data_IF_175928124781
#
_entry.id   IF_175928124781
#
_cell.length_a   1.000
_cell.length_b   1.000
_cell.length_c   1.000
_cell.angle_alpha   90.00
_cell.angle_beta   90.00
_cell.angle_gamma   90.00
#
_symmetry.space_group_name_H-M   'P 1'
#
loop_
_entity.id
_entity.type
_entity.pdbx_description
1 polymer ?
#
# COMPACT_ATOMS: atom_id res chain seq x y z
N UNK A 1 -33.35 10.48 -35.37
CA UNK A 1 -33.45 12.06 -35.39
C UNK A 1 -32.69 12.84 -34.94
N UNK A 2 -31.78 13.91 -35.75
CA UNK A 2 -30.34 14.75 -35.48
C UNK A 2 -30.34 15.01 -36.99
N UNK A 3 -31.71 16.61 -37.59
CA UNK A 3 -31.57 17.04 -38.48
C UNK A 3 -30.55 18.38 -38.74
N UNK A 4 -29.43 18.40 -37.42
CA UNK A 4 -28.88 19.56 -37.73
C UNK A 4 -27.29 19.54 -37.64
N UNK A 5 -26.84 19.18 -38.22
CA UNK A 5 -25.25 18.69 -38.72
C UNK A 5 -24.82 19.21 -39.61
N UNK A 6 -23.70 19.75 -40.26
CA UNK A 6 -23.29 19.98 -41.06
C UNK A 6 -22.02 19.36 -41.73
N UNK A 7 -21.78 18.71 -42.90
CA UNK A 7 -20.62 17.66 -42.67
C UNK A 7 -19.67 18.43 -43.87
N UNK A 8 -18.57 18.75 -43.36
CA UNK A 8 -18.03 18.91 -44.59
C UNK A 8 -16.08 18.22 -44.56
N UNK A 9 -15.95 17.34 -45.51
CA UNK A 9 -15.00 16.93 -45.87
C UNK A 9 -13.81 17.80 -46.48
N UNK A 10 -12.69 17.53 -46.00
CA UNK A 10 -11.55 18.47 -46.05
C UNK A 10 -10.51 17.86 -46.71
N UNK A 11 -10.27 17.82 -47.86
CA UNK A 11 -9.09 17.14 -48.63
C UNK A 11 -7.60 17.75 -48.26
N UNK A 12 -7.19 16.36 -47.75
CA UNK A 12 -5.64 16.61 -47.41
C UNK A 12 -4.52 15.87 -48.47
N UNK A 13 -3.13 16.52 -47.79
CA UNK A 13 -2.04 15.67 -49.13
C UNK A 13 -1.61 14.84 -48.60
N UNK A 14 -1.03 15.23 -47.04
CA UNK A 14 -0.40 14.00 -46.56
C UNK A 14 -1.34 13.08 -45.84
N UNK A 15 -0.31 11.75 -45.92
CA UNK A 15 -0.88 10.70 -44.76
C UNK A 15 -1.16 11.10 -43.49
N UNK A 16 -0.60 11.94 -42.93
CA UNK A 16 -0.69 12.21 -41.43
C UNK A 16 -0.97 14.01 -40.79
N UNK A 17 -1.05 14.56 -40.67
CA UNK A 17 -1.20 15.74 -40.03
C UNK A 17 -0.26 16.19 -38.74
N UNK A 18 0.86 16.56 -39.26
CA UNK A 18 1.34 17.49 -38.15
C UNK A 18 1.15 18.49 -36.96
N UNK A 19 1.57 18.78 -35.96
CA UNK A 19 0.86 19.48 -34.99
C UNK A 19 0.82 20.91 -34.96
N UNK A 20 1.45 21.32 -35.87
CA UNK A 20 1.69 23.08 -36.40
C UNK A 20 0.57 22.99 -37.36
N UNK A 21 0.09 22.31 -38.22
CA UNK A 21 -0.59 22.28 -39.26
C UNK A 21 -2.50 21.84 -38.61
N UNK A 22 -2.28 20.93 -37.43
CA UNK A 22 -3.42 20.76 -36.48
C UNK A 22 -3.58 22.27 -36.18
N UNK A 23 -2.98 22.29 -35.06
CA UNK A 23 -3.06 24.19 -34.64
C UNK A 23 -3.87 24.75 -35.27
N UNK A 24 -3.15 25.02 -36.74
CA UNK A 24 -3.74 26.08 -37.74
C UNK A 24 -5.31 25.55 -37.85
N UNK A 25 -5.63 24.36 -38.47
CA UNK A 25 -6.74 24.01 -38.45
C UNK A 25 -7.71 24.17 -37.70
N UNK A 26 -7.42 24.04 -36.25
CA UNK A 26 -8.18 23.99 -34.85
C UNK A 26 -8.73 25.36 -34.77
N UNK A 27 -7.89 26.61 -35.25
CA UNK A 27 -7.71 27.83 -35.11
C UNK A 27 -8.47 28.57 -36.36
N UNK A 28 -8.50 27.76 -37.24
CA UNK A 28 -9.60 28.40 -38.38
C UNK A 28 -10.58 27.75 -38.33
N UNK A 29 -10.97 26.96 -37.67
CA UNK A 29 -12.37 26.40 -37.73
C UNK A 29 -13.31 27.10 -36.42
N UNK A 30 -12.29 27.54 -35.57
CA UNK A 30 -12.71 28.36 -34.58
C UNK A 30 -12.82 29.97 -35.03
N UNK A 31 -12.21 30.52 -36.05
CA UNK A 31 -12.68 31.80 -36.69
C UNK A 31 -14.17 31.35 -37.51
N UNK A 32 -14.52 30.51 -38.32
CA UNK A 32 -15.65 30.22 -39.31
C UNK A 32 -16.81 30.04 -38.31
N UNK A 33 -16.72 29.15 -36.97
CA UNK A 33 -17.81 28.91 -36.17
C UNK A 33 -18.06 30.40 -35.47
N UNK A 34 -16.98 31.23 -35.08
CA UNK A 34 -17.83 32.93 -34.89
C UNK A 34 -17.93 33.28 -35.76
N UNK A 35 -17.90 33.48 -37.40
CA UNK A 35 -18.19 34.14 -38.06
C UNK A 35 -19.36 33.60 -38.32
N UNK A 36 -19.86 32.20 -38.60
CA UNK A 36 -20.97 31.41 -38.38
C UNK A 36 -22.23 32.17 -37.62
N UNK A 37 -21.36 32.08 -36.47
CA UNK A 37 -22.70 32.87 -35.21
C UNK A 37 -23.00 34.42 -35.36
N UNK A 38 -21.92 34.92 -36.10
CA UNK A 38 -22.11 36.40 -36.26
C UNK A 38 -23.44 37.06 -37.55
N UNK A 39 -23.57 36.03 -38.06
CA UNK A 39 -24.04 36.03 -39.52
C UNK A 39 -25.37 35.33 -39.29
N UNK A 40 -25.45 34.31 -38.23
CA UNK A 40 -26.74 33.35 -38.27
C UNK A 40 -27.69 33.70 -37.04
N UNK A 41 -26.92 34.23 -35.96
CA UNK A 41 -27.42 34.07 -34.61
C UNK A 41 -27.49 33.06 -33.74
N UNK A 42 -26.84 31.72 -34.11
CA UNK A 42 -27.03 30.45 -33.77
C UNK A 42 -25.53 30.28 -32.78
N UNK A 43 -25.55 29.48 -31.95
CA UNK A 43 -24.14 28.70 -31.44
C UNK A 43 -23.84 27.44 -32.24
N UNK A 44 -22.53 27.56 -33.06
CA UNK A 44 -22.11 26.24 -33.61
C UNK A 44 -21.12 25.58 -32.88
N UNK A 45 -21.02 24.57 -32.86
CA UNK A 45 -20.04 23.68 -32.16
C UNK A 45 -19.61 22.46 -33.43
N UNK A 46 -18.19 22.84 -33.49
CA UNK A 46 -17.29 21.55 -34.50
C UNK A 46 -16.31 20.47 -33.47
N UNK A 47 -16.78 19.21 -34.12
CA UNK A 47 -15.65 18.03 -33.76
C UNK A 47 -14.83 17.56 -35.11
N UNK A 48 -13.60 18.10 -35.19
CA UNK A 48 -12.74 17.76 -36.01
C UNK A 48 -12.47 16.15 -35.89
N UNK A 49 -11.69 15.22 -37.15
CA UNK A 49 -11.59 13.55 -36.95
C UNK A 49 -10.14 13.87 -37.48
N UNK A 50 -9.67 12.95 -36.91
CA UNK A 50 -8.10 13.37 -38.09
C UNK A 50 -8.13 12.47 -39.23
N UNK A 51 -6.89 12.95 -40.22
CA UNK A 51 -6.61 12.89 -41.29
C UNK A 51 -6.30 11.16 -41.66
N UNK A 52 -7.39 10.69 -42.69
CA UNK A 52 -7.65 8.91 -43.23
C UNK A 52 -8.22 8.87 -44.49
N UNK A 53 -7.34 8.12 -45.13
CA UNK A 53 -7.30 7.58 -46.49
C UNK A 53 -8.53 7.48 -46.84
N UNK A 54 -8.85 7.73 -47.88
CA UNK A 54 -10.71 7.80 -48.70
C UNK A 54 -11.28 6.95 -48.36
N UNK A 55 -10.72 5.37 -48.44
CA UNK A 55 -11.22 4.01 -48.11
C UNK A 55 -11.89 4.31 -46.75
N UNK A 56 -10.91 4.83 -45.63
CA UNK A 56 -11.36 4.45 -44.42
C UNK A 56 -12.21 6.67 -43.74
N UNK A 57 -12.62 7.02 -45.00
CA UNK A 57 -12.87 8.72 -44.40
C UNK A 57 -14.07 8.27 -43.70
N UNK A 58 -14.59 7.60 -43.19
CA UNK A 58 -15.87 6.93 -42.39
C UNK A 58 -15.33 7.31 -40.83
N UNK A 59 -14.37 6.80 -40.93
CA UNK A 59 -13.44 6.97 -39.33
C UNK A 59 -13.53 8.09 -39.10
N UNK A 60 -12.79 8.77 -40.10
CA UNK A 60 -12.45 10.53 -39.58
C UNK A 60 -13.73 11.13 -39.35
N UNK A 61 -14.91 10.57 -39.84
CA UNK A 61 -16.63 11.27 -39.84
C UNK A 61 -16.73 11.03 -38.08
N UNK A 62 -16.53 9.65 -37.72
CA UNK A 62 -16.79 8.85 -36.67
C UNK A 62 -16.23 9.83 -35.52
N UNK A 63 -14.61 9.77 -35.60
CA UNK A 63 -13.94 10.19 -34.80
C UNK A 63 -14.60 12.26 -34.59
N UNK A 64 -14.67 13.01 -35.41
CA UNK A 64 -15.18 14.43 -36.00
C UNK A 64 -16.63 13.44 -34.66
N UNK A 65 -17.02 13.02 -34.99
CA UNK A 65 -19.11 13.34 -34.41
C UNK A 65 -18.62 12.79 -33.00
N UNK A 66 -17.41 11.82 -32.77
CA UNK A 66 -17.32 11.88 -31.44
C UNK A 66 -16.29 12.95 -30.52
N UNK A 67 -15.77 13.78 -31.25
CA UNK A 67 -14.92 14.69 -30.44
C UNK A 67 -16.40 16.01 -30.68
N UNK A 68 -17.45 16.30 -31.31
CA UNK A 68 -18.45 16.91 -31.40
C UNK A 68 -19.46 16.81 -30.10
N UNK A 69 -19.54 15.42 -29.88
CA UNK A 69 -20.57 14.75 -28.58
C UNK A 69 -19.23 15.17 -27.14
N UNK A 70 -18.27 14.63 -27.03
CA UNK A 70 -17.36 14.15 -25.79
C UNK A 70 -16.54 16.22 -25.83
N UNK A 71 -16.32 16.80 -26.40
CA UNK A 71 -15.63 18.07 -26.57
C UNK A 71 -16.08 18.99 -25.54
N UNK A 72 -15.57 19.36 -24.73
CA UNK A 72 -16.15 21.09 -24.40
C UNK A 72 -15.93 22.59 -24.70
N UNK A 73 -14.92 22.35 -25.45
CA UNK A 73 -14.52 23.55 -26.49
C UNK A 73 -15.58 23.34 -27.57
N UNK A 74 -16.04 25.04 -28.02
CA UNK A 74 -16.69 25.05 -29.25
C UNK A 74 -16.72 24.36 -30.48
N UNK A 75 -14.84 24.23 -30.19
CA UNK A 75 -14.23 23.47 -31.39
C UNK A 75 -13.31 22.43 -30.93
N UNK A 76 -13.76 20.98 -31.15
CA UNK A 76 -12.46 19.87 -30.46
C UNK A 76 -11.91 19.05 -31.64
N UNK A 77 -10.70 18.50 -31.75
CA UNK A 77 -10.35 17.79 -32.75
C UNK A 77 -10.48 16.58 -31.21
N UNK A 78 -10.05 15.48 -32.41
CA UNK A 78 -10.07 13.77 -31.78
C UNK A 78 -9.03 13.49 -30.68
N UNK A 79 -7.74 14.48 -31.45
CA UNK A 79 -6.29 14.04 -30.69
C UNK A 79 -6.77 14.28 -28.96
N UNK A 80 -7.00 15.73 -29.35
CA UNK A 80 -7.33 16.32 -28.07
C UNK A 80 -8.24 15.89 -27.18
N UNK A 81 -8.94 14.77 -27.41
CA UNK A 81 -9.99 13.60 -26.65
C UNK A 81 -8.72 12.39 -26.20
N UNK A 82 -8.37 12.25 -27.80
CA UNK A 82 -7.03 10.91 -26.74
C UNK A 82 -6.27 11.68 -26.03
N UNK A 83 -5.89 12.25 -26.19
CA UNK A 83 -4.55 12.47 -25.30
C UNK A 83 -5.32 12.76 -23.64
N UNK A 84 -6.50 13.58 -23.47
CA UNK A 84 -7.31 13.94 -22.29
C UNK A 84 -8.09 12.10 -22.05
N UNK A 85 -8.16 10.96 -22.64
CA UNK A 85 -8.81 9.92 -22.38
C UNK A 85 -7.38 9.34 -21.49
N UNK A 86 -6.17 9.10 -22.06
CA UNK A 86 -4.96 8.44 -21.69
C UNK A 86 -4.55 9.42 -20.27
N UNK A 87 -4.69 10.19 -20.13
CA UNK A 87 -4.17 11.66 -19.15
C UNK A 87 -4.97 11.24 -18.05
N UNK A 88 -6.48 11.21 -18.08
CA UNK A 88 -7.27 10.92 -17.40
C UNK A 88 -7.30 8.97 -16.61
N UNK A 89 -7.16 8.10 -17.80
CA UNK A 89 -6.72 6.78 -17.39
C UNK A 89 -5.29 6.63 -16.72
N UNK A 90 -4.26 7.63 -16.70
CA UNK A 90 -2.98 7.57 -16.07
C UNK A 90 -3.13 8.21 -14.79
N UNK A 91 -4.07 9.35 -15.00
CA UNK A 91 -4.03 10.26 -13.40
C UNK A 91 -4.92 9.17 -12.72
N UNK A 92 -6.04 8.80 -12.71
CA UNK A 92 -7.14 7.43 -12.57
C UNK A 92 -5.74 6.25 -12.02
N UNK A 93 -4.95 5.99 -12.91
CA UNK A 93 -4.10 4.48 -12.03
C UNK A 93 -3.31 5.13 -11.40
N UNK A 94 -2.89 6.17 -11.29
CA UNK A 94 -1.83 6.81 -10.13
C UNK A 94 -2.14 7.13 -9.07
N UNK A 95 -3.38 7.76 -8.88
CA UNK A 95 -4.79 7.87 -7.76
C UNK A 95 -4.51 6.25 -6.95
N UNK A 96 -4.91 5.03 -7.86
CA UNK A 96 -5.03 4.23 -7.59
C UNK A 96 -3.71 3.18 -6.70
N UNK A 97 -2.34 3.27 -7.51
CA UNK A 97 -1.99 2.85 -6.87
C UNK A 97 -1.08 3.44 -5.65
N UNK A 98 -1.12 5.03 -5.36
CA UNK A 98 -1.09 6.20 -4.21
C UNK A 98 -2.11 5.19 -3.33
N UNK A 99 -2.78 4.91 -3.07
CA UNK A 99 -4.17 4.44 -2.52
C UNK A 99 -3.71 2.89 -2.16
N UNK A 100 -3.62 2.34 -3.20
CA UNK A 100 -3.16 0.96 -2.92
C UNK A 100 -1.19 0.86 -1.73
N UNK A 101 -0.99 1.53 -1.63
CA UNK A 101 0.06 1.28 -1.03
C UNK A 101 0.36 2.34 0.36
N UNK A 102 -0.49 2.77 0.29
CA UNK A 102 -1.11 3.65 2.07
C UNK A 102 -1.75 2.46 2.46
N UNK A 103 -2.51 1.86 1.93
CA UNK A 103 -3.61 0.50 2.76
C UNK A 103 -2.78 -0.29 2.90
N UNK A 104 -1.28 -0.63 2.53
CA UNK A 104 -0.38 -1.22 3.16
C UNK A 104 0.40 -1.07 3.90
N UNK A 105 0.68 -0.14 4.12
CA UNK A 105 1.87 0.51 4.96
C UNK A 105 3.22 0.76 4.54
N UNK A 106 2.89 0.70 3.21
CA UNK A 106 4.29 0.47 2.46
C UNK A 106 5.12 2.05 2.13
N UNK A 107 5.97 2.50 3.13
CA UNK A 107 6.56 3.76 3.02
C UNK A 107 7.62 3.96 1.71
N UNK A 108 8.19 3.10 1.35
CA UNK A 108 8.76 2.99 0.44
C UNK A 108 8.30 3.02 -1.43
N UNK A 109 7.09 2.40 -1.35
CA UNK A 109 6.12 2.29 -2.21
C UNK A 109 5.44 3.32 -2.40
N UNK A 110 4.85 4.20 -1.08
CA UNK A 110 4.70 5.06 -1.01
C UNK A 110 4.86 6.38 -1.43
N UNK A 111 6.31 6.30 -0.91
CA UNK A 111 7.04 8.03 -1.51
C UNK A 111 7.53 7.78 -3.34
N UNK A 112 7.68 6.62 -3.68
CA UNK A 112 7.80 6.59 -5.07
C UNK A 112 6.24 7.25 -6.00
N UNK A 113 5.57 6.62 -5.39
CA UNK A 113 4.31 7.02 -5.89
C UNK A 113 3.62 8.16 -6.43
N UNK A 114 4.06 8.80 -4.69
CA UNK A 114 4.06 10.38 -4.39
C UNK A 114 4.91 11.09 -5.22
N UNK A 115 5.99 10.43 -5.22
CA UNK A 115 6.71 11.33 -6.13
C UNK A 115 6.60 11.37 -8.19
N UNK A 116 5.93 10.13 -8.40
CA UNK A 116 5.60 10.09 -9.79
C UNK A 116 4.06 10.64 -9.78
N UNK A 117 3.15 10.68 -8.55
CA UNK A 117 1.83 11.91 -8.81
C UNK A 117 2.20 13.22 -8.94
N UNK A 118 3.28 13.65 -7.81
CA UNK A 118 3.73 15.12 -7.54
C UNK A 118 4.19 15.08 -9.26
N UNK A 119 5.11 14.39 -10.19
CA UNK A 119 5.72 14.56 -11.22
C UNK A 119 4.68 14.84 -12.71
N UNK A 120 3.45 14.04 -12.23
CA UNK A 120 2.25 14.27 -13.40
C UNK A 120 1.94 15.47 -13.23
N UNK A 121 1.46 16.03 -11.95
CA UNK A 121 0.55 17.52 -11.54
C UNK A 121 1.65 18.63 -12.02
N UNK A 122 2.59 18.39 -11.08
CA UNK A 122 3.63 19.66 -11.48
C UNK A 122 4.41 19.50 -12.56
N UNK A 123 4.95 18.43 -13.44
CA UNK A 123 5.80 18.54 -14.32
C UNK A 123 5.28 18.23 -15.72
N UNK A 124 3.89 18.18 -15.86
CA UNK A 124 3.07 18.00 -17.07
C UNK A 124 2.43 19.31 -17.13
N UNK A 125 1.93 19.85 -18.72
CA UNK A 125 0.70 21.27 -18.93
C UNK A 125 -0.29 20.66 -18.83
N UNK A 126 -0.42 19.17 -18.15
CA UNK A 126 -1.62 18.17 -18.07
C UNK A 126 -2.54 18.76 -17.17
N UNK A 127 -2.33 19.92 -15.97
CA UNK A 127 -2.97 19.97 -14.64
C UNK A 127 -2.91 22.08 -14.83
N UNK A 128 -3.66 22.03 -13.87
CA UNK A 128 -3.46 23.96 -13.25
C UNK A 128 -3.12 23.34 -11.57
N UNK A 129 -3.09 24.38 -11.43
CA UNK A 129 -2.03 24.47 -9.92
C UNK A 129 -3.29 23.86 -8.70
N UNK A 130 -4.68 24.97 -9.17
CA UNK A 130 -5.64 24.45 -8.37
C UNK A 130 -6.17 22.86 -8.50
N UNK A 131 -5.99 22.39 -10.00
CA UNK A 131 -5.99 20.84 -9.97
C UNK A 131 -5.40 19.75 -9.13
N UNK A 132 -4.11 20.29 -9.08
CA UNK A 132 -3.20 19.50 -8.28
C UNK A 132 -3.27 19.64 -6.93
N UNK A 133 -3.92 20.71 -6.40
CA UNK A 133 -4.15 21.51 -4.82
C UNK A 133 -5.12 20.10 -4.26
N UNK A 134 -6.14 20.01 -5.55
CA UNK A 134 -7.35 19.49 -5.14
C UNK A 134 -7.18 18.16 -5.45
N UNK A 135 -6.18 17.52 -6.35
CA UNK A 135 -6.17 15.78 -6.19
C UNK A 135 -5.46 15.49 -4.85
N UNK A 136 -3.99 16.32 -4.59
CA UNK A 136 -3.63 16.02 -3.75
C UNK A 136 -4.20 16.02 -2.51
N UNK A 137 -4.65 16.98 -2.11
CA UNK A 137 -5.88 17.19 -1.20
C UNK A 137 -6.82 16.16 -1.47
N UNK A 138 -7.54 15.48 -2.16
CA UNK A 138 -8.03 14.04 -2.12
C UNK A 138 -7.41 13.12 -1.56
N UNK A 139 -5.89 12.80 -2.08
CA UNK A 139 -5.18 11.53 -1.34
C UNK A 139 -5.16 11.37 0.27
N UNK A 140 -5.03 13.03 0.42
CA UNK A 140 -4.82 13.16 2.30
C UNK A 140 -5.78 12.76 2.44
N UNK A 141 -7.02 13.28 2.14
CA UNK A 141 -8.18 13.03 2.60
C UNK A 141 -8.96 11.35 2.95
N UNK A 142 -8.48 11.06 1.81
CA UNK A 142 -8.68 9.39 1.85
C UNK A 142 -7.59 8.32 2.74
N UNK A 143 -6.31 8.83 2.97
CA UNK A 143 -5.22 8.83 3.64
C UNK A 143 -5.96 8.65 4.94
N UNK A 144 -6.25 10.25 5.40
CA UNK A 144 -6.76 10.07 6.89
C UNK A 144 -7.76 9.03 6.97
N UNK A 145 -8.82 8.97 6.13
CA UNK A 145 -9.62 8.26 6.35
C UNK A 145 -9.25 6.50 6.38
N UNK A 146 -8.42 6.14 5.80
CA UNK A 146 -7.74 4.90 5.75
C UNK A 146 -7.01 4.96 7.37
N UNK A 147 -6.35 5.38 7.65
CA UNK A 147 -5.46 5.55 9.38
C UNK A 147 -6.73 5.75 10.22
N UNK A 148 -8.33 6.51 10.20
CA UNK A 148 -8.69 6.63 10.43
C UNK A 148 -9.72 5.67 11.12
N UNK A 149 -10.02 4.96 10.03
CA UNK A 149 -11.07 3.63 10.35
C UNK A 149 -9.68 2.32 10.95
N UNK A 150 -8.51 2.59 11.17
CA UNK A 150 -7.87 1.99 12.22
C UNK A 150 -7.21 1.96 13.28
N UNK A 151 -8.62 3.27 13.86
CA UNK A 151 -8.31 3.98 15.21
C UNK A 151 -7.66 4.74 15.82
N UNK A 152 -7.23 5.69 14.71
CA UNK A 152 -7.04 7.17 15.14
C UNK A 152 -7.64 8.21 14.63
N UNK A 153 -7.68 9.23 15.36
CA UNK A 153 -7.84 10.63 15.12
C UNK A 153 -7.01 11.22 14.61
N UNK A 154 -6.95 11.38 12.60
CA UNK A 154 -6.25 11.88 12.43
C UNK A 154 -6.62 13.69 12.25
N UNK A 155 -5.56 14.02 13.07
CA UNK A 155 -6.26 15.73 12.82
C UNK A 155 -4.31 15.88 11.80
N UNK A 156 -5.01 16.18 10.79
CA UNK A 156 -3.49 16.14 10.02
C UNK A 156 -4.00 18.26 9.68
N UNK A 157 -3.19 19.29 9.57
CA UNK A 157 -3.16 20.59 8.95
C UNK A 157 -2.66 20.34 8.05
N UNK A 158 -1.85 19.52 7.25
CA UNK A 158 -1.27 19.57 6.10
C UNK A 158 -2.83 20.05 5.30
N UNK A 159 -3.49 19.45 4.99
CA UNK A 159 -4.59 20.27 4.31
C UNK A 159 -4.95 21.11 4.04
N UNK A 160 -4.75 21.95 4.79
CA UNK A 160 -5.05 23.71 5.25
C UNK A 160 -3.77 24.24 4.53
N UNK A 161 -2.25 23.81 4.60
CA UNK A 161 -1.22 23.73 4.53
C UNK A 161 -1.10 23.99 2.93
N UNK A 162 -1.60 22.65 2.11
CA UNK A 162 -1.69 22.36 0.96
C UNK A 162 -2.26 23.34 -0.12
N UNK A 163 -3.58 24.02 0.88
CA UNK A 163 -4.10 24.50 -0.26
C UNK A 163 -3.64 26.22 0.07
N UNK A 164 -2.90 26.64 1.25
CA UNK A 164 -2.16 27.82 1.04
C UNK A 164 -0.08 27.64 0.35
N UNK A 165 -0.15 26.75 0.21
CA UNK A 165 1.26 26.75 -0.65
C UNK A 165 1.12 27.59 -1.87
N UNK A 166 2.14 28.00 -1.92
CA UNK A 166 2.20 29.71 -2.84
C UNK A 166 2.90 29.41 -4.45
N UNK A 167 3.83 27.61 -4.11
CA UNK A 167 4.78 27.44 -5.26
C UNK A 167 4.43 25.64 -5.28
N UNK A 168 4.82 25.07 -6.53
CA UNK A 168 4.60 23.61 -6.33
C UNK A 168 5.80 23.00 -5.76
N UNK A 169 6.94 23.54 -5.56
CA UNK A 169 7.88 22.82 -4.50
C UNK A 169 7.49 23.07 -3.23
N UNK A 170 6.61 23.84 -2.48
CA UNK A 170 6.34 23.78 -0.68
C UNK A 170 4.75 22.67 -0.86
N UNK A 171 3.94 23.21 -2.22
CA UNK A 171 3.09 21.71 -2.41
C UNK A 171 3.89 20.13 -2.24
N UNK A 172 4.91 19.63 -3.08
CA UNK A 172 5.55 19.12 -2.90
C UNK A 172 6.24 18.20 -2.04
N UNK A 173 6.96 19.58 -0.66
CA UNK A 173 7.36 19.24 -0.07
C UNK A 173 6.40 18.99 1.46
N UNK A 174 5.10 19.79 1.49
CA UNK A 174 4.07 19.44 2.65
C UNK A 174 3.28 17.89 1.80
N UNK A 175 2.94 17.99 0.73
CA UNK A 175 2.24 16.75 0.23
C UNK A 175 3.27 15.55 0.89
N UNK A 176 4.36 15.66 -0.17
CA UNK A 176 5.37 14.10 0.45
C UNK A 176 5.75 13.84 2.38
N UNK A 177 5.96 15.17 3.28
CA UNK A 177 6.13 15.04 4.39
C UNK A 177 4.55 14.24 4.75
N UNK A 178 3.52 15.17 4.87
CA UNK A 178 2.17 14.75 4.95
C UNK A 178 1.74 12.96 4.20
N UNK A 179 1.99 12.71 3.12
CA UNK A 179 1.62 11.08 3.18
C UNK A 179 2.61 10.16 3.66
N UNK A 180 3.38 10.59 4.03
CA UNK A 180 5.27 9.45 4.48
C UNK A 180 4.99 9.42 5.67
N UNK A 181 3.84 10.77 6.96
CA UNK A 181 3.35 10.44 8.43
C UNK A 181 1.92 9.77 8.13
N UNK A 182 1.36 10.14 7.63
CA UNK A 182 0.08 8.95 7.43
C UNK A 182 0.50 7.86 7.26
N UNK A 183 1.36 7.03 6.40
CA UNK A 183 2.06 5.69 6.15
C UNK A 183 2.25 5.22 7.27
N UNK A 184 3.11 5.70 7.90
CA UNK A 184 3.67 5.40 9.67
C UNK A 184 2.93 5.20 10.14
N UNK A 185 1.82 6.10 10.47
CA UNK A 185 0.96 5.84 11.36
C UNK A 185 -0.15 4.77 11.05
N UNK A 186 -0.28 4.25 9.65
CA UNK A 186 -1.00 3.34 8.63
C UNK A 186 -0.10 2.34 9.29
N UNK A 187 0.76 2.12 9.28
CA UNK A 187 2.24 0.99 9.45
C UNK A 187 2.05 0.37 10.69
N UNK A 188 2.17 1.55 11.29
CA UNK A 188 2.30 1.70 12.93
C UNK A 188 0.99 1.11 14.12
N UNK A 189 -0.39 0.95 12.82
CA UNK A 189 -1.69 0.66 13.35
C UNK A 189 -2.17 -0.41 12.58
N UNK A 190 -1.34 -0.74 11.44
CA UNK A 190 -1.97 -1.92 10.33
C UNK A 190 -1.85 -3.36 11.84
N UNK A 191 -2.96 -4.00 12.05
CA UNK A 191 -2.77 -4.81 12.91
C UNK A 191 -1.68 -5.61 12.91
N UNK A 192 -0.16 -6.18 12.84
CA UNK A 192 0.42 -6.74 12.83
C UNK A 192 -0.46 -8.24 12.19
N UNK A 193 -0.57 -7.93 10.73
CA UNK A 193 -2.03 -8.67 10.10
C UNK A 193 -2.19 -10.18 10.97
N UNK A 194 -2.80 -10.56 12.24
CA UNK A 194 -2.21 -10.88 13.26
C UNK A 194 -2.10 -12.66 12.31
N UNK A 195 -0.96 -12.69 11.94
CA UNK A 195 -0.68 -13.60 10.93
C UNK A 195 -1.40 -15.25 12.09
N UNK A 196 -1.77 -16.17 10.56
CA UNK A 196 -2.30 -17.40 11.25
C UNK A 196 -0.60 -17.69 12.50
N UNK A 197 0.21 -17.36 12.06
CA UNK A 197 1.70 -17.58 12.67
C UNK A 197 1.26 -17.19 13.92
N UNK A 198 1.19 -15.30 14.10
CA UNK A 198 1.04 -14.91 15.27
C UNK A 198 -0.06 -15.03 15.94
N UNK A 199 -0.96 -15.33 15.83
CA UNK A 199 -2.47 -16.20 16.75
C UNK A 199 -1.96 -17.48 17.45
N UNK A 200 -0.87 -18.18 16.35
CA UNK A 200 -0.70 -19.59 16.86
C UNK A 200 0.73 -19.40 18.07
N UNK A 201 1.47 -18.17 17.50
CA UNK A 201 2.68 -17.84 18.50
C UNK A 201 1.50 -17.76 19.86
N UNK A 202 0.96 -16.86 20.14
CA UNK A 202 -0.09 -16.37 20.95
C UNK A 202 -0.55 -17.41 22.01
N UNK A 203 -1.03 -18.17 21.00
CA UNK A 203 -1.65 -19.54 21.51
C UNK A 203 -1.19 -20.74 22.00
N UNK A 204 0.19 -20.74 21.32
CA UNK A 204 1.63 -21.54 21.98
C UNK A 204 2.08 -20.86 23.31
N UNK A 205 2.10 -19.89 23.10
CA UNK A 205 2.88 -19.06 24.65
C UNK A 205 1.82 -18.98 25.99
N UNK A 206 0.50 -19.18 25.85
CA UNK A 206 -0.17 -19.05 26.64
C UNK A 206 -0.50 -20.60 27.47
N UNK A 207 -0.32 -21.55 26.26
CA UNK A 207 -0.84 -22.84 26.82
C UNK A 207 0.60 -24.16 26.25
N UNK A 208 1.70 -23.92 26.17
CA UNK A 208 2.73 -24.43 26.23
C UNK A 208 3.63 -25.15 27.23
N UNK A 209 2.79 -25.31 28.50
CA UNK A 209 2.99 -25.82 29.44
C UNK A 209 1.69 -26.99 29.79
N UNK A 210 1.12 -26.86 28.83
CA UNK A 210 -0.11 -28.10 28.80
C UNK A 210 0.41 -29.07 27.67
N UNK A 211 -0.66 -30.05 27.55
CA UNK A 211 -0.34 -31.28 26.31
C UNK A 211 -0.76 -30.47 24.54
N UNK A 212 0.38 -29.35 24.11
CA UNK A 212 0.05 -28.80 23.22
C UNK A 212 1.14 -29.76 21.74
N UNK A 213 -0.08 -29.59 21.13
CA UNK A 213 0.09 -30.64 19.40
C UNK A 213 0.07 -29.69 18.23
N UNK A 214 1.17 -29.98 16.99
CA UNK A 214 0.69 -28.91 15.92
C UNK A 214 -0.20 -28.83 15.40
N UNK A 215 -1.00 -30.16 15.70
CA UNK A 215 -2.51 -29.97 15.45
C UNK A 215 -3.65 -29.60 15.95
N UNK A 216 -3.42 -29.67 17.30
CA UNK A 216 -4.53 -28.46 18.18
C UNK A 216 -4.03 -27.17 17.67
N UNK A 217 -2.58 -26.69 17.63
CA UNK A 217 -2.81 -25.61 17.38
C UNK A 217 -3.09 -24.74 16.25
N UNK A 218 -2.96 -25.46 15.26
CA UNK A 218 -3.86 -25.44 13.65
C UNK A 218 -4.90 -25.33 13.75
N UNK A 219 -6.02 -26.43 14.59
CA UNK A 219 -7.11 -26.28 14.73
C UNK A 219 -7.38 -24.96 14.86
N UNK A 220 -6.56 -24.65 16.23
CA UNK A 220 -7.21 -23.01 16.59
C UNK A 220 -7.13 -22.03 15.69
N UNK A 221 -6.41 -22.15 15.29
CA UNK A 221 -5.72 -21.06 14.30
C UNK A 221 -6.91 -21.40 12.61
N UNK A 222 -7.66 -22.36 12.96
CA UNK A 222 -8.50 -22.49 12.00
C UNK A 222 -7.50 -23.28 10.24
N UNK A 223 -6.90 -23.72 10.31
CA UNK A 223 -6.28 -24.24 9.23
C UNK A 223 -5.55 -25.63 9.01
N UNK A 224 -5.23 -25.90 7.88
CA UNK A 224 -5.19 -27.33 8.45
C UNK A 224 -3.20 -27.37 8.54
N UNK A 225 -3.22 -28.69 9.63
CA UNK A 225 -1.72 -28.89 9.52
C UNK A 225 -0.70 -28.94 9.15
N UNK A 226 -0.77 -29.35 7.83
CA UNK A 226 0.23 -29.62 6.67
C UNK A 226 0.48 -28.06 6.25
N UNK A 227 -0.22 -26.82 6.19
CA UNK A 227 -0.14 -25.79 5.73
C UNK A 227 0.59 -24.92 6.61
N UNK A 228 0.37 -25.36 7.87
CA UNK A 228 0.41 -24.64 9.24
C UNK A 228 1.92 -24.95 9.30
N UNK A 229 2.45 -26.19 9.03
CA UNK A 229 3.80 -26.83 9.31
C UNK A 229 4.63 -26.07 8.50
N UNK A 230 4.16 -25.97 7.14
CA UNK A 230 5.11 -25.28 6.21
C UNK A 230 5.20 -23.69 6.73
N UNK A 231 4.08 -22.84 6.92
CA UNK A 231 3.92 -21.63 6.53
C UNK A 231 4.09 -21.08 8.48
N UNK A 232 4.68 -22.24 9.14
CA UNK A 232 5.63 -21.70 10.51
C UNK A 232 6.82 -21.41 10.50
N UNK A 233 7.54 -22.66 9.69
CA UNK A 233 8.68 -22.07 9.35
C UNK A 233 9.10 -21.39 8.94
N UNK A 234 8.42 -21.16 7.61
CA UNK A 234 8.93 -19.97 6.84
C UNK A 234 8.77 -18.83 7.20
N UNK A 235 7.49 -18.35 8.51
CA UNK A 235 7.84 -17.13 9.12
C UNK A 235 8.31 -17.15 10.12
N UNK A 236 8.37 -18.25 11.47
CA UNK A 236 9.85 -18.22 12.08
C UNK A 236 10.90 -18.66 12.02
N UNK A 237 11.27 -19.28 11.05
CA UNK A 237 12.58 -19.92 10.96
C UNK A 237 13.10 -21.35 11.43
N UNK A 238 12.18 -21.91 12.21
CA UNK A 238 12.31 -23.16 12.96
C UNK A 238 10.85 -23.74 12.95
N UNK A 239 10.73 -25.08 12.77
CA UNK A 239 9.98 -25.88 12.96
C UNK A 239 8.74 -25.90 14.41
N UNK A 240 7.67 -26.25 14.43
CA UNK A 240 6.93 -26.08 15.59
C UNK A 240 7.09 -26.61 16.88
N UNK A 241 8.03 -28.22 16.69
CA UNK A 241 8.30 -28.46 18.01
C UNK A 241 9.37 -28.20 18.55
N UNK A 242 10.76 -27.40 17.50
CA UNK A 242 11.58 -27.38 17.88
C UNK A 242 11.17 -25.74 19.00
N UNK A 243 10.60 -25.00 18.48
CA UNK A 243 10.01 -23.72 18.45
C UNK A 243 9.63 -23.55 20.07
N UNK A 244 8.37 -25.02 20.58
CA UNK A 244 7.59 -25.41 21.37
C UNK A 244 8.65 -25.70 22.49
N UNK A 245 9.56 -26.72 22.18
CA UNK A 245 11.06 -26.73 23.30
C UNK A 245 11.69 -25.67 23.92
N UNK A 246 12.13 -24.79 22.90
CA UNK A 246 13.12 -23.67 23.26
C UNK A 246 11.87 -23.11 24.11
N UNK A 247 10.46 -22.56 24.34
CA UNK A 247 9.81 -21.96 25.34
C UNK A 247 9.91 -22.84 26.23
N UNK A 248 9.57 -24.44 26.39
CA UNK A 248 9.52 -25.02 27.85
C UNK A 248 11.22 -25.00 28.16
N UNK A 249 12.21 -25.01 27.70
CA UNK A 249 13.47 -25.15 27.84
C UNK A 249 13.89 -24.13 29.00
N UNK A 250 13.44 -22.79 28.14
CA UNK A 250 13.29 -21.57 28.87
C UNK A 250 13.13 -21.17 29.83
N UNK A 251 11.70 -21.75 29.92
CA UNK A 251 10.77 -21.65 31.32
C UNK A 251 11.51 -22.42 32.44
N UNK A 252 12.08 -23.44 32.13
CA UNK A 252 12.84 -24.39 33.20
C UNK A 252 14.34 -23.62 33.84
N UNK A 253 15.11 -23.46 32.93
CA UNK A 253 16.20 -22.18 33.13
C UNK A 253 16.36 -21.15 34.22
N UNK A 254 14.76 -20.22 33.87
CA UNK A 254 13.94 -19.64 34.40
C UNK A 254 13.70 -20.10 36.19
N UNK A 255 12.93 -21.26 36.21
CA UNK A 255 12.36 -21.76 37.16
C UNK A 255 13.50 -22.34 37.98
N UNK A 256 14.59 -22.70 37.49
CA UNK A 256 16.04 -22.92 38.31
C UNK A 256 16.81 -21.89 38.65
N UNK A 257 17.10 -20.97 37.72
CA UNK A 257 17.17 -19.44 38.24
C UNK A 257 16.80 -18.77 39.79
N UNK A 258 15.45 -19.18 39.68
CA UNK A 258 14.66 -18.37 40.57
C UNK A 258 14.80 -19.33 42.13
N UNK A 259 14.88 -20.75 42.01
CA UNK A 259 15.01 -21.48 43.11
C UNK A 259 15.62 -22.35 42.70
N UNK A 260 16.99 -22.68 42.82
CA UNK A 260 17.77 -23.85 42.67
C UNK A 260 17.35 -24.70 43.22
N UNK A 261 16.55 -24.60 44.74
CA UNK A 261 16.68 -25.76 45.53
C UNK A 261 15.17 -26.69 44.96
N UNK A 262 14.42 -26.06 44.12
CA UNK A 262 13.13 -27.08 43.88
C UNK A 262 13.84 -28.43 42.98
N UNK A 263 12.76 -29.13 43.21
CA UNK A 263 13.05 -30.20 42.81
C UNK A 263 12.83 -30.29 41.18
N UNK A 264 13.81 -31.03 40.50
CA UNK A 264 14.12 -31.19 38.97
C UNK A 264 12.81 -32.11 37.97
N UNK A 265 12.14 -32.81 38.87
CA UNK A 265 10.99 -33.69 38.01
C UNK A 265 9.70 -32.25 38.69
N UNK A 266 9.53 -31.25 39.39
CA UNK A 266 8.76 -30.54 40.05
C UNK A 266 8.35 -29.63 38.43
N UNK A 267 9.91 -28.89 38.35
CA UNK A 267 10.04 -27.99 37.48
C UNK A 267 9.75 -28.62 36.05
N UNK A 268 10.58 -29.91 35.42
CA UNK A 268 10.24 -30.57 34.33
C UNK A 268 9.20 -30.66 34.31
N UNK A 269 7.73 -30.86 35.00
CA UNK A 269 6.02 -30.53 35.06
C UNK A 269 5.47 -29.13 34.77
N UNK A 270 6.12 -28.34 35.50
CA UNK A 270 5.91 -27.29 35.06
C UNK A 270 6.36 -26.45 33.64
N UNK A 271 7.45 -26.81 33.31
CA UNK A 271 8.00 -26.26 32.25
C UNK A 271 7.28 -27.25 31.11
N UNK A 272 6.35 -28.06 31.13
CA UNK A 272 5.45 -29.13 29.85
C UNK A 272 5.66 -29.48 29.57
N UNK A 273 6.62 -31.00 30.58
CA UNK A 273 7.17 -32.27 30.30
C UNK A 273 6.63 -33.31 31.28
N UNK A 274 5.75 -34.12 31.16
CA UNK A 274 5.21 -35.31 31.71
C UNK A 274 6.19 -36.50 32.23
N UNK A 275 7.58 -36.12 31.11
CA UNK A 275 8.25 -37.36 31.62
C UNK A 275 9.34 -36.46 32.06
N UNK A 276 10.02 -36.30 33.49
CA UNK A 276 11.16 -35.93 33.62
C UNK A 276 12.65 -36.95 33.31
N UNK A 277 12.74 -37.86 32.87
CA UNK A 277 13.92 -38.54 31.80
C UNK A 277 13.87 -37.89 30.14
N UNK A 278 13.17 -37.74 30.16
CA UNK A 278 12.54 -37.21 28.65
C UNK A 278 13.40 -36.01 28.68
N UNK A 279 12.23 -34.61 29.43
CA UNK A 279 13.09 -33.67 29.76
C UNK A 279 14.79 -33.34 30.10
N UNK A 280 15.25 -34.26 30.73
CA UNK A 280 16.76 -33.90 31.04
C UNK A 280 17.43 -34.17 30.06
N UNK A 281 16.93 -35.01 29.36
CA UNK A 281 17.88 -35.66 27.68
C UNK A 281 17.50 -34.64 26.79
N UNK A 282 16.86 -33.93 26.66
CA UNK A 282 16.05 -32.83 25.95
C UNK A 282 16.86 -31.15 26.61
N UNK A 283 16.67 -30.86 27.28
CA UNK A 283 17.59 -30.24 28.58
C UNK A 283 18.88 -29.99 27.82
N UNK A 284 19.71 -31.28 28.25
CA UNK A 284 21.40 -31.33 28.17
C UNK A 284 21.28 -31.58 26.20
N UNK A 285 20.61 -31.79 25.57
CA UNK A 285 20.49 -30.83 23.76
C UNK A 285 20.39 -30.09 23.87
N UNK A 286 19.60 -29.15 24.48
CA UNK A 286 19.43 -27.84 24.09
C UNK A 286 20.64 -26.76 24.93
N UNK A 287 20.73 -27.12 25.62
CA UNK A 287 21.24 -26.15 26.56
C UNK A 287 23.07 -26.68 26.79
N UNK A 288 23.59 -27.96 26.40
CA UNK A 288 24.83 -28.25 26.26
C UNK A 288 24.99 -29.27 27.87
N UNK A 289 24.26 -28.75 29.08
CA UNK A 289 24.37 -29.29 29.99
C UNK A 289 22.91 -29.74 30.42
N UNK A 290 22.92 -30.54 31.71
CA UNK A 290 21.67 -31.60 32.66
C UNK A 290 21.27 -30.37 33.67
N UNK A 291 19.85 -30.22 33.74
CA UNK A 291 19.65 -29.54 34.83
C UNK A 291 20.02 -29.58 35.91
N UNK A 292 20.45 -30.56 36.64
CA UNK A 292 21.00 -30.81 37.71
C UNK A 292 22.22 -30.31 37.73
N UNK A 293 23.41 -30.42 36.74
CA UNK A 293 24.82 -29.46 36.37
C UNK A 293 23.94 -27.95 36.24
N UNK A 294 23.27 -27.63 35.48
CA UNK A 294 23.09 -25.83 35.55
C UNK A 294 22.55 -25.49 37.16
N UNK A 295 21.70 -26.45 38.05
CA UNK A 295 21.61 -26.08 39.37
C UNK A 295 22.41 -25.55 40.47
N UNK A 296 23.89 -26.83 39.95
CA UNK A 296 25.39 -27.14 41.09
C UNK A 296 25.77 -25.70 40.61
N UNK A 297 26.33 -25.20 38.96
CA UNK A 297 26.49 -24.28 38.62
C UNK A 297 26.02 -22.88 39.31
N UNK A 298 24.57 -22.84 39.52
CA UNK A 298 23.91 -21.85 39.82
C UNK A 298 23.85 -21.85 41.76
N UNK A 299 24.18 -22.47 42.05
CA UNK A 299 24.36 -22.68 43.57
C UNK A 299 26.37 -22.45 44.11
N UNK A 300 26.73 -22.84 43.33
CA UNK A 300 28.58 -22.36 43.26
C UNK A 300 28.37 -20.75 42.95
N UNK A 301 27.80 -20.20 42.00
CA UNK A 301 28.04 -19.08 41.94
C UNK A 301 27.20 -17.91 43.04
N UNK A 302 26.66 -18.47 43.92
CA UNK A 302 25.71 -17.72 44.52
C UNK A 302 26.57 -17.96 45.93
N UNK A 303 27.69 -18.49 46.21
CA UNK A 303 28.45 -18.60 47.02
C UNK A 303 29.96 -17.19 47.31
N UNK A 304 29.23 -16.35 46.45
CA UNK A 304 30.34 -15.08 46.48
C UNK A 304 30.41 -13.76 47.32
N UNK A 305 28.70 -14.31 48.21
CA UNK A 305 29.00 -12.50 48.72
C UNK A 305 28.35 -13.08 49.88
N UNK A 306 29.30 -12.70 50.91
CA UNK A 306 29.59 -12.57 52.16
C UNK A 306 29.74 -13.44 52.88
N UNK A 307 31.05 -12.88 54.34
CA UNK A 307 31.17 -11.68 54.97
C UNK A 307 32.71 -11.66 55.36
N UNK A 308 32.79 -10.49 55.05
CA UNK A 308 34.09 -9.66 55.78
C UNK A 308 33.74 -8.24 56.79
N UNK A 309 33.07 -8.68 57.81
CA UNK A 309 33.01 -7.78 58.75
C UNK A 309 34.13 -8.00 59.69
N UNK A 310 35.49 -7.06 59.94
CA UNK A 310 35.71 -6.62 61.02
C UNK A 310 36.64 -4.69 60.80
#
# INVERSE_FOLDING_TARGET
MMGNKLIAAIPWTSADMGYTERLRMIERMRSLVTSLKEMVGVDFKAGIGSVQPWSTMFDSYQEALNALRHGMRKVTHIDDLMVRNDAAKQQANLRRTMLEVLRRGDEAGTRREAEMLLAWYMDTRNSTEADAQMALLEILLEGCRIASEQGKSVQSQAGKELLQASTPEEMRQIFTTAVLQLVRDIAAQAPKQNSVIQLAKEYIQNNFTSELSLEKTAQQVNISPYYFSKLFKEETGTNFSDYLTGLRIQKARELLRKDPDRNIKEISIEAGYSNPNYFSRIFKKCTGMTPTELRDILKSGGDTEHPSGE
#
